data_IF_332142714813
#
_entry.id   IF_332142714813
#
_cell.length_a   1.000
_cell.length_b   1.000
_cell.length_c   1.000
_cell.angle_alpha   90.00
_cell.angle_beta   90.00
_cell.angle_gamma   90.00
#
_symmetry.space_group_name_H-M   'P 1'
#
loop_
_entity.id
_entity.type
_entity.pdbx_description
1 polymer ?
#
# COMPACT_ATOMS: atom_id res chain seq x y z
N UNK A 1 7.25 0.28 12.83
CA UNK A 1 6.45 1.34 12.77
C UNK A 1 6.56 2.30 13.57
N UNK A 2 6.96 3.52 13.07
CA UNK A 2 7.40 4.45 13.76
C UNK A 2 5.63 5.60 14.11
N UNK A 3 5.49 5.95 14.97
CA UNK A 3 4.31 6.91 14.81
C UNK A 3 2.74 6.03 15.18
N UNK A 4 2.66 4.82 14.70
CA UNK A 4 1.54 4.19 14.53
C UNK A 4 0.56 3.67 15.79
N UNK A 5 1.14 4.16 16.90
CA UNK A 5 0.79 3.39 18.40
C UNK A 5 0.80 4.46 19.33
N UNK A 6 1.51 6.05 18.40
CA UNK A 6 2.11 6.84 19.09
C UNK A 6 0.69 7.48 19.98
N UNK A 7 0.72 8.22 21.29
CA UNK A 7 -0.32 8.94 22.06
C UNK A 7 -1.05 9.83 21.27
N UNK A 8 -0.23 10.73 20.36
CA UNK A 8 -0.94 12.21 19.60
C UNK A 8 -1.98 11.33 18.03
N UNK A 9 -1.42 10.33 17.77
CA UNK A 9 -2.48 9.54 17.28
C UNK A 9 -4.10 8.59 17.38
N UNK A 10 -3.29 8.29 18.65
CA UNK A 10 -4.50 7.82 19.49
C UNK A 10 -5.66 8.60 19.68
N UNK A 11 -4.77 10.15 20.39
CA UNK A 11 -5.94 11.34 20.87
C UNK A 11 -7.02 11.52 19.14
N UNK A 12 -5.88 11.47 18.44
CA UNK A 12 -6.78 11.88 17.30
C UNK A 12 -7.96 11.59 16.61
N UNK A 13 -7.67 9.65 16.91
CA UNK A 13 -8.47 8.66 16.59
C UNK A 13 -10.01 9.12 16.89
N UNK A 14 -9.49 9.61 18.52
CA UNK A 14 -10.63 9.66 19.45
C UNK A 14 -12.07 10.62 18.89
N UNK A 15 -11.31 11.70 18.09
CA UNK A 15 -11.78 13.07 18.25
C UNK A 15 -12.10 13.32 16.76
N UNK A 16 -11.53 12.24 15.91
CA UNK A 16 -12.32 12.32 14.27
C UNK A 16 -12.83 10.56 13.86
N UNK A 17 -13.64 11.01 13.55
CA UNK A 17 -15.10 9.67 12.85
C UNK A 17 -14.63 9.43 11.63
N UNK A 18 -13.83 10.54 10.89
CA UNK A 18 -13.79 10.31 9.38
C UNK A 18 -12.06 9.12 9.44
N UNK A 19 -11.05 9.23 9.83
CA UNK A 19 -9.77 8.36 10.03
C UNK A 19 -10.08 7.12 9.73
N UNK A 20 -9.67 7.12 9.02
CA UNK A 20 -9.34 4.98 8.62
C UNK A 20 -8.14 4.78 8.49
N UNK A 21 -7.35 3.55 8.20
CA UNK A 21 -6.21 3.07 8.25
C UNK A 21 -6.93 1.97 6.97
N UNK A 22 -6.30 2.14 5.66
CA UNK A 22 -6.46 1.23 4.72
C UNK A 22 -5.11 -0.09 4.57
N UNK A 23 -5.32 -0.90 4.60
CA UNK A 23 -4.21 -1.96 4.46
C UNK A 23 -4.63 -3.20 3.22
N UNK A 24 -3.94 -4.12 3.06
CA UNK A 24 -4.33 -5.59 3.10
C UNK A 24 -5.09 -6.07 4.30
N UNK A 25 -5.90 -7.10 3.66
CA UNK A 25 -6.75 -8.19 4.46
C UNK A 25 -5.44 -9.07 5.22
N UNK A 26 -4.44 -8.96 4.91
CA UNK A 26 -3.20 -10.15 5.63
C UNK A 26 -2.31 -9.15 6.77
N UNK A 27 -2.05 -7.93 6.38
CA UNK A 27 -1.76 -6.88 7.38
C UNK A 27 -2.69 -6.58 8.32
N UNK A 28 -3.77 -6.44 8.11
CA UNK A 28 -5.29 -6.27 9.23
C UNK A 28 -4.77 -7.23 9.87
N UNK A 29 -5.19 -8.15 9.26
CA UNK A 29 -5.08 -9.76 10.95
C UNK A 29 -3.73 -9.35 11.52
N UNK A 30 -2.05 -9.33 10.92
CA UNK A 30 -1.29 -9.29 11.46
C UNK A 30 -1.01 -8.09 12.32
N UNK A 31 -1.72 -6.89 11.77
CA UNK A 31 -1.34 -5.98 12.97
C UNK A 31 -2.86 -5.88 14.08
N UNK A 32 -3.83 -6.46 14.00
CA UNK A 32 -4.57 -6.72 14.98
C UNK A 32 -4.13 -7.80 15.87
N UNK A 33 -3.65 -8.86 15.52
CA UNK A 33 -3.05 -10.01 16.69
C UNK A 33 -2.00 -9.56 17.92
N UNK A 34 -1.14 -8.10 17.42
CA UNK A 34 -0.27 -7.56 18.92
C UNK A 34 -2.04 -6.66 19.35
N UNK A 35 -1.56 -6.80 20.47
CA UNK A 35 -2.92 -6.43 21.75
C UNK A 35 -2.66 -4.80 21.62
N UNK A 36 -1.02 -4.00 21.24
CA UNK A 36 -0.61 -2.99 20.97
C UNK A 36 -1.29 -1.88 20.17
N UNK A 37 -1.95 -2.51 19.45
CA UNK A 37 -2.61 -2.01 18.12
C UNK A 37 -4.13 -2.16 17.94
N UNK A 38 -4.70 -3.18 19.39
CA UNK A 38 -5.80 -3.57 19.31
C UNK A 38 -6.78 -2.29 19.15
N UNK A 39 -6.44 -0.45 19.76
CA UNK A 39 -7.02 0.38 19.15
C UNK A 39 -7.58 0.70 18.30
N UNK A 40 -6.75 0.04 16.57
CA UNK A 40 -7.37 0.64 15.62
C UNK A 40 -8.58 -0.50 15.10
N UNK A 41 -9.20 -2.01 15.63
CA UNK A 41 -10.07 -2.33 15.62
C UNK A 41 -11.01 -1.84 14.81
N UNK A 42 -11.38 -0.47 14.79
CA UNK A 42 -12.62 0.23 14.64
C UNK A 42 -12.48 1.13 13.67
N UNK A 43 -10.99 1.09 13.34
CA UNK A 43 -10.73 2.20 12.39
C UNK A 43 -10.42 1.69 11.33
N UNK A 44 -9.67 0.36 11.38
CA UNK A 44 -9.22 0.04 10.52
C UNK A 44 -9.52 -1.00 8.90
N UNK A 45 -9.43 -0.80 8.26
CA UNK A 45 -10.41 -1.16 6.64
C UNK A 45 -9.16 -1.49 5.94
N UNK A 46 -9.80 -2.91 5.83
CA UNK A 46 -9.11 -3.76 4.95
C UNK A 46 -9.39 -3.35 3.38
N UNK A 47 -9.15 -3.74 2.15
CA UNK A 47 -9.38 -3.36 0.77
C UNK A 47 -8.49 -4.64 0.32
N UNK A 48 -9.37 -5.23 -0.74
CA UNK A 48 -9.14 -6.38 -1.79
C UNK A 48 -8.14 -6.34 -2.45
N UNK A 49 -6.88 -7.40 -2.58
CA UNK A 49 -5.89 -6.86 -3.77
C UNK A 49 -6.22 -6.95 -5.01
N UNK A 50 -5.99 -6.21 -6.09
CA UNK A 50 -6.45 -6.53 -7.71
C UNK A 50 -8.04 -6.03 -7.53
N UNK A 51 -8.22 -5.29 -6.69
CA UNK A 51 -9.83 -4.48 -6.68
C UNK A 51 -10.09 -2.82 -6.16
N UNK A 52 -9.94 -2.28 -7.28
CA UNK A 52 -10.11 -0.77 -7.74
C UNK A 52 -11.23 -0.32 -6.84
N UNK A 53 -10.71 0.07 -5.41
CA UNK A 53 -12.21 0.84 -4.13
C UNK A 53 -11.59 2.35 -3.77
N UNK A 54 -13.30 3.18 -4.34
CA UNK A 54 -13.40 4.28 -4.23
C UNK A 54 -13.33 4.45 -2.58
N UNK A 55 -12.83 5.83 -2.41
CA UNK A 55 -12.67 5.99 -1.01
C UNK A 55 -12.71 7.62 -1.09
N UNK A 56 -13.36 8.02 -0.10
CA UNK A 56 -13.89 9.74 0.34
C UNK A 56 -12.82 10.05 1.22
N UNK A 57 -11.96 11.62 0.80
CA UNK A 57 -11.56 11.96 1.69
C UNK A 57 -12.19 13.41 2.14
N UNK A 58 -13.01 13.78 3.60
CA UNK A 58 -13.14 14.07 3.81
C UNK A 58 -12.32 15.52 4.89
N UNK A 59 -12.26 16.21 4.68
CA UNK A 59 -12.04 17.32 5.72
C UNK A 59 -13.06 17.42 6.65
N UNK A 60 -12.56 17.20 7.83
CA UNK A 60 -13.31 17.51 9.03
C UNK A 60 -13.67 19.29 9.38
N UNK A 61 -12.88 20.00 8.87
CA UNK A 61 -12.91 21.56 9.00
C UNK A 61 -13.78 22.33 8.34
N UNK A 62 -13.40 21.99 6.93
CA UNK A 62 -14.00 22.41 5.81
C UNK A 62 -15.60 22.03 5.02
N UNK A 63 -15.65 20.50 5.60
CA UNK A 63 -16.55 19.74 5.15
C UNK A 63 -16.41 19.15 3.28
N UNK A 64 -15.20 19.90 2.69
CA UNK A 64 -15.29 19.77 1.61
C UNK A 64 -14.65 17.82 1.30
N UNK A 65 -15.00 17.51 0.67
CA UNK A 65 -14.77 16.05 0.05
C UNK A 65 -14.02 15.75 -1.06
N UNK A 66 -13.01 15.37 -1.54
CA UNK A 66 -12.19 14.46 -1.91
C UNK A 66 -12.65 12.90 -2.39
N UNK A 67 -13.00 12.44 -3.49
CA UNK A 67 -12.64 11.08 -3.77
C UNK A 67 -11.51 10.15 -4.90
N UNK A 68 -11.03 9.15 -4.60
CA UNK A 68 -9.68 8.83 -5.09
C UNK A 68 -10.11 7.42 -4.90
N UNK A 69 -9.45 6.73 -6.45
CA UNK A 69 -9.87 5.09 -6.18
C UNK A 69 -8.35 4.65 -6.17
N UNK A 70 -8.30 3.46 -5.08
CA UNK A 70 -7.50 2.95 -4.79
C UNK A 70 -7.18 1.35 -5.05
N UNK A 71 -5.78 1.04 -5.52
CA UNK A 71 -6.00 -0.60 -6.00
C UNK A 71 -5.05 -0.81 -5.04
N UNK A 72 -4.86 -1.79 -4.40
CA UNK A 72 -3.63 -2.61 -3.80
C UNK A 72 -3.16 -3.64 -5.31
N UNK A 73 -1.76 -3.53 -5.62
CA UNK A 73 -1.05 -4.70 -5.97
C UNK A 73 -0.16 -5.65 -5.41
N UNK A 74 0.17 -6.59 -5.42
CA UNK A 74 0.97 -7.33 -4.60
C UNK A 74 2.65 -7.29 -4.67
N UNK A 75 3.07 -6.52 -3.62
CA UNK A 75 4.88 -6.27 -3.55
C UNK A 75 5.41 -7.34 -3.60
N UNK A 76 5.18 -8.71 -2.97
CA UNK A 76 5.83 -9.35 -2.80
C UNK A 76 7.07 -8.81 -1.86
N UNK A 77 7.14 -8.51 -0.88
CA UNK A 77 8.20 -8.52 0.04
C UNK A 77 7.88 -9.42 1.19
N UNK A 78 6.98 -9.16 1.90
CA UNK A 78 5.89 -9.77 3.34
C UNK A 78 4.71 -10.39 3.29
N UNK A 79 3.93 -10.91 3.40
CA UNK A 79 3.05 -11.65 3.76
C UNK A 79 2.11 -10.38 4.17
N UNK A 80 1.24 -10.26 3.36
CA UNK A 80 0.28 -8.81 3.04
C UNK A 80 0.74 -7.60 2.68
N UNK A 81 2.27 -7.50 1.87
CA UNK A 81 2.61 -6.61 1.47
C UNK A 81 1.92 -5.99 0.47
N UNK A 82 1.90 -4.83 0.13
CA UNK A 82 1.09 -4.30 -1.30
C UNK A 82 1.78 -2.73 -1.52
N UNK A 83 2.06 -2.73 -2.87
CA UNK A 83 1.75 -1.45 -3.82
C UNK A 83 0.52 -0.66 -3.45
N UNK A 84 0.08 0.76 -3.31
CA UNK A 84 -1.16 1.39 -3.94
C UNK A 84 -0.95 1.87 -4.91
N UNK A 85 -1.90 2.17 -5.85
CA UNK A 85 -2.03 2.62 -6.81
C UNK A 85 -3.64 4.10 -6.72
N UNK A 86 -2.83 4.91 -6.79
CA UNK A 86 -4.29 6.16 -6.08
C UNK A 86 -4.34 6.87 -7.20
N UNK A 87 -5.51 6.57 -7.46
CA UNK A 87 -6.54 7.36 -9.12
C UNK A 87 -7.02 9.22 -8.65
N UNK A 88 -6.75 10.10 -8.83
CA UNK A 88 -8.08 11.01 -8.69
C UNK A 88 -7.83 12.21 -9.34
N UNK A 89 -8.26 13.30 -9.16
CA UNK A 89 -8.66 14.18 -10.15
C UNK A 89 -7.48 15.22 -9.99
N UNK A 90 -6.08 14.54 -9.69
CA UNK A 90 -4.60 15.24 -9.52
C UNK A 90 -4.05 14.69 -9.88
N UNK A 91 -4.08 13.02 -10.77
CA UNK A 91 -3.26 12.63 -11.45
C UNK A 91 -3.27 11.10 -10.81
N UNK A 92 -2.74 10.57 -11.04
CA UNK A 92 -2.07 8.78 -10.61
C UNK A 92 -0.89 8.88 -10.31
N UNK A 93 -0.46 8.19 -9.01
CA UNK A 93 0.62 7.75 -8.32
C UNK A 93 0.31 6.49 -7.64
N UNK A 94 1.37 5.81 -7.93
CA UNK A 94 1.94 5.02 -7.33
C UNK A 94 2.82 4.55 -6.32
N UNK A 95 2.56 4.48 -5.11
CA UNK A 95 3.37 3.86 -3.92
C UNK A 95 3.68 2.38 -3.95
N UNK A 96 4.70 2.07 -3.70
CA UNK A 96 5.35 0.71 -3.65
C UNK A 96 5.19 -0.22 -2.58
N UNK A 97 5.68 0.88 -1.42
CA UNK A 97 6.04 0.03 -0.45
C UNK A 97 7.47 -0.17 -0.13
N UNK A 98 7.94 -1.10 0.59
CA UNK A 98 9.18 -2.07 0.49
C UNK A 98 8.46 -3.61 -0.80
N UNK A 99 9.40 -3.42 -1.66
CA UNK A 99 8.53 -4.33 -2.75
C UNK A 99 9.79 -5.20 -3.46
N UNK A 100 9.31 -6.40 -4.11
CA UNK A 100 10.47 -7.20 -4.68
C UNK A 100 9.68 -8.05 -5.78
N UNK A 101 9.59 -7.40 -6.88
CA UNK A 101 9.27 -7.69 -8.04
C UNK A 101 10.13 -8.93 -9.33
N UNK A 102 9.79 -9.28 -9.63
CA UNK A 102 10.85 -10.18 -10.97
C UNK A 102 10.75 -9.47 -12.29
N UNK A 103 11.53 -9.71 -13.28
CA UNK A 103 11.22 -9.22 -14.42
C UNK A 103 10.14 -9.66 -15.61
N UNK A 104 9.08 -8.36 -15.47
CA UNK A 104 8.11 -9.27 -16.35
C UNK A 104 7.10 -8.95 -15.25
N UNK A 105 6.91 -9.34 -13.91
CA UNK A 105 6.03 -9.33 -12.85
C UNK A 105 4.62 -7.93 -12.91
N UNK A 106 5.50 -6.74 -12.80
CA UNK A 106 4.98 -5.95 -13.13
C UNK A 106 3.92 -5.48 -14.33
N UNK A 107 4.39 -5.88 -15.40
CA UNK A 107 3.81 -6.14 -16.91
C UNK A 107 2.33 -7.11 -16.82
N UNK A 108 2.74 -8.06 -16.09
CA UNK A 108 1.20 -8.81 -16.06
C UNK A 108 0.32 -8.25 -15.34
N UNK A 109 0.59 -6.96 -14.21
CA UNK A 109 -0.40 -6.34 -13.36
C UNK A 109 -1.43 -5.33 -14.23
N UNK A 110 -2.87 -6.16 -14.49
CA UNK A 110 -3.27 -6.10 -15.45
C UNK A 110 -4.04 -4.10 -14.70
N UNK A 111 -4.41 -3.57 -13.63
CA UNK A 111 -4.80 -2.51 -12.92
C UNK A 111 -3.39 -1.63 -13.03
N UNK A 112 -2.11 -1.92 -13.70
CA UNK A 112 -1.38 -1.27 -14.21
C UNK A 112 -1.59 -0.49 -15.55
N UNK A 113 -2.30 -0.51 -16.25
CA UNK A 113 -2.57 -0.54 -17.04
C UNK A 113 -3.78 -0.11 -17.68
N UNK A 114 -3.80 0.89 -18.82
CA UNK A 114 -4.87 1.20 -19.69
C UNK A 114 -4.67 1.16 -20.86
N UNK A 115 -5.73 -0.14 -21.43
CA UNK A 115 -5.98 -0.84 -22.87
C UNK A 115 -4.13 -1.67 -22.73
N UNK A 116 -3.22 -1.61 -23.94
CA UNK A 116 -2.07 -2.37 -24.30
C UNK A 116 -0.77 -0.80 -23.60
N UNK A 117 -1.60 -0.52 -23.00
CA UNK A 117 -0.43 0.67 -22.23
C UNK A 117 -0.38 0.72 -20.90
N UNK A 118 0.38 1.22 -20.47
CA UNK A 118 0.82 1.33 -18.91
C UNK A 118 -0.23 2.42 -18.73
N UNK A 119 -0.27 2.77 -17.70
CA UNK A 119 -1.17 4.21 -17.11
C UNK A 119 -0.30 5.49 -17.21
N UNK A 120 -0.79 6.27 -17.42
CA UNK A 120 -0.29 7.62 -17.29
C UNK A 120 0.13 7.84 -15.58
N UNK A 121 1.02 7.65 -15.14
CA UNK A 121 1.41 7.69 -13.52
C UNK A 121 2.59 9.34 -13.41
N UNK A 122 1.95 10.01 -12.85
CA UNK A 122 2.30 11.22 -13.07
C UNK A 122 3.82 10.85 -11.76
N UNK A 123 3.74 10.37 -10.90
CA UNK A 123 4.83 9.84 -9.92
C UNK A 123 4.81 8.80 -9.01
N UNK A 124 6.03 8.19 -9.02
CA UNK A 124 6.19 6.70 -8.22
C UNK A 124 7.16 6.96 -7.44
N UNK A 125 6.17 6.39 -6.09
CA UNK A 125 7.80 6.33 -4.45
C UNK A 125 8.11 4.97 -4.74
N UNK A 126 9.17 5.03 -5.11
CA UNK A 126 9.60 3.69 -4.98
C UNK A 126 10.50 3.29 -3.87
N UNK A 127 10.47 2.03 -3.54
CA UNK A 127 11.72 1.29 -2.58
C UNK A 127 12.72 1.37 -3.48
N UNK A 128 13.78 2.41 -3.18
CA UNK A 128 14.94 2.08 -3.62
C UNK A 128 16.02 1.34 -2.57
N UNK A 129 16.40 0.52 -1.70
CA UNK A 129 17.42 -0.03 -1.23
C UNK A 129 18.21 -0.84 -1.95
N UNK A 130 17.93 -0.70 -2.80
CA UNK A 130 18.95 -1.87 -3.48
C UNK A 130 19.24 -0.40 -5.02
N UNK A 131 19.30 0.48 -5.19
CA UNK A 131 19.46 1.52 -6.30
C UNK A 131 20.47 2.02 -5.89
N UNK A 132 21.73 1.45 -6.46
CA UNK A 132 22.90 1.20 -6.54
C UNK A 132 23.89 0.23 -7.57
N UNK A 133 24.42 0.39 -8.28
CA UNK A 133 24.97 -0.02 -9.40
C UNK A 133 25.75 -1.69 -8.99
N UNK A 134 26.43 -1.52 -7.74
CA UNK A 134 26.88 -2.90 -7.01
C UNK A 134 25.92 -3.58 -6.75
N UNK A 135 24.53 -3.53 -6.75
CA UNK A 135 23.39 -4.82 -6.41
C UNK A 135 22.93 -4.72 -8.12
N UNK A 136 23.55 -4.99 -9.12
CA UNK A 136 23.12 -4.89 -10.27
C UNK A 136 21.83 -6.12 -10.56
N UNK A 137 22.22 -7.59 -10.00
CA UNK A 137 21.39 -8.16 -10.01
C UNK A 137 20.97 -9.04 -8.81
N UNK A 138 20.22 -9.80 -8.74
CA UNK A 138 20.03 -10.59 -7.39
C UNK A 138 19.47 -11.47 -7.68
N UNK A 139 20.09 -12.83 -6.93
CA UNK A 139 19.23 -14.52 -7.21
C UNK A 139 17.84 -14.42 -7.35
N UNK A 140 17.16 -15.01 -7.84
CA UNK A 140 15.52 -14.84 -7.82
C UNK A 140 15.14 -15.83 -6.57
N UNK A 141 13.64 -15.37 -6.06
CA UNK A 141 13.39 -16.04 -5.06
C UNK A 141 13.48 -18.02 -5.04
N UNK A 142 13.40 -18.53 -6.40
CA UNK A 142 13.16 -19.63 -6.60
C UNK A 142 14.84 -20.54 -6.39
N UNK A 143 15.95 -19.80 -6.54
CA UNK A 143 17.32 -20.00 -7.27
C UNK A 143 18.32 -19.67 -5.60
N UNK A 144 17.34 -19.75 -4.75
CA UNK A 144 18.14 -19.97 -3.30
C UNK A 144 18.50 -21.22 -3.15
N UNK A 145 19.46 -22.35 -3.05
CA UNK A 145 19.85 -23.27 -2.77
C UNK A 145 19.02 -23.47 -1.14
N UNK A 146 17.74 -24.91 -1.49
CA UNK A 146 17.67 -24.97 0.11
C UNK A 146 18.80 -25.60 0.26
N UNK A 147 19.54 -24.89 1.64
CA UNK A 147 20.70 -26.09 2.28
C UNK A 147 19.62 -27.29 2.88
N UNK A 148 20.24 -28.11 2.42
CA UNK A 148 19.61 -29.57 3.41
C UNK A 148 19.56 -29.69 4.85
#
# INVERSE_FOLDING_TARGET
MKGLKGPLLKRKLKFSLTVKLYCSPVTKELLLSNPKYGFWKEHIVALEVDNPTQISLVDEMTGEAEDVVVTLLPAGHCPGSVMFLIEGNQGTVLYTGDFRLARGEAARMEHLHSGCRVKDIQSVYLDSTFYDPNFFQIPSRVSRPTTP
#
